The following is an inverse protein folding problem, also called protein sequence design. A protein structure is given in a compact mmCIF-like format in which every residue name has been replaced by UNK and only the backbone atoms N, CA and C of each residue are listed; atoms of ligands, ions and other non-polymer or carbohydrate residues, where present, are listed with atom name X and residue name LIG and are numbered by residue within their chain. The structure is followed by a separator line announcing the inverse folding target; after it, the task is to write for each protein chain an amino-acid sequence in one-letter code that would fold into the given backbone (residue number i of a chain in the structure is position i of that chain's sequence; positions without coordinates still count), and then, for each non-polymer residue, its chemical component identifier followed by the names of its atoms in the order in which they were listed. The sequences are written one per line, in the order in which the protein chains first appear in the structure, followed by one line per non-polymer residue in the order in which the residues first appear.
data_IF_784483536730
#
_entry.id   IF_784483536730
#
_cell.length_a   1.000
_cell.length_b   1.000
_cell.length_c   1.000
_cell.angle_alpha   90.00
_cell.angle_beta   90.00
_cell.angle_gamma   90.00
#
_symmetry.space_group_name_H-M   'P 1'
#
loop_
_entity.id
_entity.type
_entity.pdbx_description
1 polymer ?
#
# COMPACT_ATOMS: atom_id res chain seq x y z
N UNK A 1 -40.00 29.75 -34.06
CA UNK A 1 -39.40 31.04 -33.54
C UNK A 1 -39.21 31.15 -31.98
N UNK A 2 -37.71 30.74 -31.51
CA UNK A 2 -37.24 31.57 -31.01
C UNK A 2 -37.16 32.41 -30.01
N UNK A 3 -37.09 32.24 -28.80
CA UNK A 3 -36.04 32.88 -28.00
C UNK A 3 -35.45 32.27 -27.38
N UNK A 4 -33.82 32.29 -27.08
CA UNK A 4 -32.66 31.79 -26.89
C UNK A 4 -32.50 32.53 -24.80
N UNK A 5 -32.21 31.96 -24.13
CA UNK A 5 -31.36 32.67 -23.21
C UNK A 5 -30.24 31.38 -22.35
N UNK A 6 -29.85 31.25 -23.00
CA UNK A 6 -28.81 29.95 -22.27
C UNK A 6 -27.52 31.10 -22.03
N UNK A 7 -26.62 30.88 -21.08
CA UNK A 7 -25.85 31.43 -20.76
C UNK A 7 -25.12 32.43 -20.14
N UNK A 8 -25.57 31.92 -18.49
CA UNK A 8 -24.13 32.33 -17.28
C UNK A 8 -24.71 31.38 -15.91
N UNK A 9 -23.80 30.61 -15.96
CA UNK A 9 -23.63 30.00 -14.75
C UNK A 9 -22.72 28.49 -15.02
N UNK A 10 -21.32 29.14 -15.29
CA UNK A 10 -20.10 28.66 -15.34
C UNK A 10 -18.76 29.23 -14.56
N UNK A 11 -18.14 28.37 -13.43
CA UNK A 11 -17.31 28.50 -12.36
C UNK A 11 -17.22 30.07 -11.86
N UNK A 12 -17.51 29.98 -10.92
CA UNK A 12 -16.93 30.20 -9.07
C UNK A 12 -15.98 29.03 -8.65
N UNK A 13 -14.54 28.51 -9.33
CA UNK A 13 -14.00 27.87 -8.85
C UNK A 13 -13.41 28.76 -7.56
N UNK A 14 -13.36 27.89 -6.61
CA UNK A 14 -13.35 28.52 -4.98
C UNK A 14 -12.03 29.20 -4.80
N UNK A 15 -11.08 30.01 -4.48
CA UNK A 15 -9.60 29.95 -4.17
C UNK A 15 -9.09 28.95 -3.97
N UNK A 16 -9.51 27.78 -2.82
CA UNK A 16 -9.72 26.58 -2.37
C UNK A 16 -9.39 25.30 -3.54
N UNK A 17 -9.98 25.10 -4.29
CA UNK A 17 -9.85 24.39 -5.73
C UNK A 17 -8.59 24.93 -6.59
N UNK A 18 -8.52 26.44 -6.70
CA UNK A 18 -7.46 27.15 -7.28
C UNK A 18 -5.55 26.63 -6.48
N UNK A 19 -6.00 26.85 -5.38
CA UNK A 19 -4.44 26.41 -4.14
C UNK A 19 -4.16 24.92 -4.42
N UNK A 20 -5.30 23.84 -4.54
CA UNK A 20 -4.80 22.76 -4.58
C UNK A 20 -4.33 22.30 -5.86
N UNK A 21 -3.90 22.62 -7.15
CA UNK A 21 -2.81 22.55 -8.00
C UNK A 21 -1.90 23.74 -8.54
N UNK A 22 -2.06 24.73 -7.94
CA UNK A 22 -1.34 26.07 -8.50
C UNK A 22 0.46 25.69 -7.89
N UNK A 23 0.81 24.88 -7.70
CA UNK A 23 2.21 24.46 -7.65
C UNK A 23 2.85 23.30 -6.50
N UNK A 24 3.48 22.61 -7.29
CA UNK A 24 4.49 21.47 -6.60
C UNK A 24 5.54 21.98 -6.21
N UNK A 25 6.13 20.61 -5.36
CA UNK A 25 7.63 20.71 -4.66
C UNK A 25 8.50 20.12 -6.14
N UNK A 26 9.49 20.13 -6.42
CA UNK A 26 10.39 20.08 -7.08
C UNK A 26 11.92 19.13 -6.53
N UNK A 27 12.40 18.20 -6.99
CA UNK A 27 12.95 17.40 -6.67
C UNK A 27 14.81 18.08 -7.08
N UNK A 28 14.35 18.73 -7.69
CA UNK A 28 15.74 20.36 -7.89
C UNK A 28 16.01 20.99 -7.10
N UNK A 29 14.92 21.34 -6.01
CA UNK A 29 15.43 21.94 -4.93
C UNK A 29 15.52 21.46 -3.58
N UNK A 30 15.95 19.94 -3.73
CA UNK A 30 15.94 19.12 -2.59
C UNK A 30 17.18 19.47 -1.79
N UNK A 31 16.90 19.93 -0.45
CA UNK A 31 18.19 19.75 0.68
C UNK A 31 18.56 18.82 0.99
N UNK A 32 19.74 18.22 1.14
CA UNK A 32 20.30 16.75 2.20
C UNK A 32 21.02 17.23 3.35
N UNK A 33 20.45 16.99 4.43
CA UNK A 33 21.45 17.10 5.33
C UNK A 33 21.70 15.67 5.83
N UNK A 34 23.14 15.27 5.82
CA UNK A 34 23.60 14.20 6.12
C UNK A 34 23.93 13.66 7.98
N UNK A 35 23.63 12.19 8.13
CA UNK A 35 23.61 11.70 9.19
C UNK A 35 25.23 12.56 9.92
N UNK A 36 25.38 12.87 10.82
CA UNK A 36 27.09 13.01 11.41
C UNK A 36 27.82 11.10 11.67
N UNK A 37 26.72 10.62 12.49
CA UNK A 37 27.12 9.10 12.67
C UNK A 37 25.88 8.38 11.70
N UNK A 38 26.28 6.94 11.29
CA UNK A 38 25.06 6.45 10.58
C UNK A 38 24.85 5.28 11.75
N UNK A 39 23.73 4.48 11.38
CA UNK A 39 23.21 3.54 12.58
C UNK A 39 24.08 2.21 11.83
N UNK A 40 23.83 0.92 12.99
CA UNK A 40 24.29 0.09 12.71
C UNK A 40 23.10 -0.80 11.42
N UNK A 41 23.08 -1.35 10.16
CA UNK A 41 21.93 -1.90 9.68
C UNK A 41 21.91 -3.12 10.20
N UNK A 42 20.81 -3.50 10.89
CA UNK A 42 20.18 -4.87 11.32
C UNK A 42 20.52 -5.81 10.65
N UNK A 43 21.31 -7.06 10.55
CA UNK A 43 22.27 -8.09 10.07
C UNK A 43 20.59 -9.59 9.75
N UNK A 44 20.04 -9.63 11.09
CA UNK A 44 19.21 -10.23 11.14
C UNK A 44 17.64 -10.04 12.48
N UNK A 45 17.06 -10.60 11.88
CA UNK A 45 15.53 -10.38 12.50
C UNK A 45 14.84 -8.80 12.93
N UNK A 46 14.81 -8.07 11.69
CA UNK A 46 14.61 -6.78 11.96
C UNK A 46 12.83 -6.67 12.00
N UNK A 47 12.22 -7.56 12.05
CA UNK A 47 10.62 -7.52 11.58
C UNK A 47 10.72 -6.15 10.85
N UNK A 48 8.92 -6.47 11.14
CA UNK A 48 7.92 -5.59 10.06
C UNK A 48 8.22 -3.73 10.48
N UNK A 49 9.05 -2.84 10.60
CA UNK A 49 8.69 -1.43 10.89
C UNK A 49 9.10 -1.13 12.24
N UNK A 50 10.32 -2.02 12.78
CA UNK A 50 10.46 -1.86 13.98
C UNK A 50 11.89 -1.28 13.87
N UNK A 51 12.95 -0.96 12.60
CA UNK A 51 14.10 -0.42 12.08
C UNK A 51 13.96 0.57 11.29
N UNK A 52 14.25 1.61 11.39
CA UNK A 52 14.26 2.97 10.36
C UNK A 52 15.91 3.30 10.04
N UNK A 53 16.00 3.45 8.94
CA UNK A 53 17.25 4.14 8.12
C UNK A 53 17.62 5.52 8.75
N UNK A 54 18.86 5.50 8.44
CA UNK A 54 19.89 6.95 8.54
C UNK A 54 18.50 8.02 8.64
N UNK A 55 18.53 8.14 6.99
CA UNK A 55 17.48 9.72 6.74
C UNK A 55 15.69 9.65 7.16
N UNK A 56 14.88 10.20 6.97
CA UNK A 56 14.03 10.87 6.44
C UNK A 56 13.66 11.67 5.35
N UNK A 57 12.87 11.97 4.64
CA UNK A 57 12.13 13.19 3.65
C UNK A 57 11.14 13.41 4.47
N UNK A 58 11.06 15.08 4.60
CA UNK A 58 10.01 16.22 5.00
C UNK A 58 9.98 16.95 3.99
N UNK A 59 8.57 17.25 3.59
CA UNK A 59 7.81 18.29 2.74
C UNK A 59 6.54 19.47 2.87
N UNK A 60 7.00 20.30 3.87
CA UNK A 60 6.20 21.04 4.41
C UNK A 60 5.26 21.28 2.94
N UNK A 61 3.28 21.87 3.52
CA UNK A 61 3.11 22.47 2.87
C UNK A 61 1.79 23.55 3.83
N UNK A 62 1.75 24.79 3.22
CA UNK A 62 0.76 25.68 4.27
C UNK A 62 0.05 26.32 2.72
N UNK A 63 -1.23 26.91 3.40
CA UNK A 63 -2.33 27.33 2.40
C UNK A 63 -1.73 28.75 1.65
N UNK A 64 -0.88 29.39 2.32
CA UNK A 64 -0.43 30.42 2.40
C UNK A 64 0.91 30.49 0.85
N UNK A 65 1.53 30.18 1.15
CA UNK A 65 3.17 29.73 0.77
C UNK A 65 3.25 28.69 -0.50
N UNK A 66 2.50 27.96 -0.20
CA UNK A 66 2.22 26.28 -1.06
C UNK A 66 3.02 25.16 -0.43
N UNK A 67 3.27 24.23 -1.22
CA UNK A 67 4.76 23.38 -0.70
C UNK A 67 5.73 24.37 -1.10
N UNK A 68 6.03 24.22 0.55
CA UNK A 68 7.93 24.20 0.50
C UNK A 68 9.31 23.40 -0.06
N UNK A 69 10.29 23.68 0.27
CA UNK A 69 11.14 22.85 -0.50
C UNK A 69 11.51 21.72 0.35
N UNK A 70 11.47 20.36 -0.56
CA UNK A 70 11.99 19.00 -0.32
C UNK A 70 13.25 18.79 0.59
N UNK A 71 13.45 18.07 1.71
CA UNK A 71 14.19 18.19 2.53
C UNK A 71 14.57 16.53 2.80
N UNK A 72 15.42 15.90 2.71
CA UNK A 72 16.29 14.96 3.70
C UNK A 72 16.87 15.23 4.86
N UNK A 73 17.00 14.92 5.55
CA UNK A 73 17.68 15.06 6.76
C UNK A 73 17.51 13.85 7.80
N UNK A 74 18.06 13.54 8.82
CA UNK A 74 18.56 12.40 10.26
C UNK A 74 17.17 11.91 10.24
N UNK A 75 16.78 10.59 10.47
CA UNK A 75 16.00 10.34 10.57
C UNK A 75 15.33 10.68 12.18
N UNK A 76 14.19 11.43 12.90
CA UNK A 76 14.41 11.42 14.01
C UNK A 76 13.01 12.27 14.13
N UNK A 77 12.11 12.68 15.67
CA UNK A 77 11.50 13.16 16.47
C UNK A 77 11.32 14.75 15.71
N UNK A 78 9.28 14.21 15.41
CA UNK A 78 9.00 15.63 14.63
C UNK A 78 8.52 16.80 16.07
N UNK A 79 8.41 17.86 15.77
CA UNK A 79 7.99 18.50 16.63
C UNK A 79 6.18 18.97 16.30
N UNK A 80 5.37 18.63 17.18
CA UNK A 80 4.11 18.86 16.33
C UNK A 80 3.37 19.26 18.20
N UNK A 81 2.79 20.20 17.76
CA UNK A 81 1.32 20.69 18.39
C UNK A 81 0.32 19.30 18.87
N UNK A 82 -0.28 19.41 19.60
CA UNK A 82 -1.38 18.36 20.66
C UNK A 82 -2.61 18.92 19.48
N UNK A 83 -2.74 19.91 19.28
CA UNK A 83 -4.12 20.28 19.08
C UNK A 83 -4.36 20.14 16.87
N UNK A 84 -3.45 19.11 16.37
CA UNK A 84 -3.20 18.98 15.18
C UNK A 84 -4.18 18.10 14.47
N UNK A 85 -4.90 18.28 13.68
CA UNK A 85 -6.37 17.57 12.76
C UNK A 85 -5.53 15.91 13.02
N UNK A 86 -4.30 15.34 12.43
CA UNK A 86 -3.81 14.15 11.84
C UNK A 86 -4.41 13.44 13.67
N UNK A 87 -4.29 14.31 14.65
CA UNK A 87 -4.22 13.86 16.14
C UNK A 87 -5.64 13.78 16.82
N UNK A 88 -6.86 14.78 16.22
CA UNK A 88 -7.97 14.64 16.23
C UNK A 88 -9.30 14.37 15.48
N UNK A 89 -9.13 13.77 14.10
CA UNK A 89 -9.61 13.84 13.60
C UNK A 89 -8.92 12.74 12.19
N UNK A 90 -7.97 12.01 12.68
CA UNK A 90 -7.53 11.25 11.47
C UNK A 90 -7.31 11.87 10.56
N UNK A 91 -6.89 12.83 10.05
CA UNK A 91 -6.57 13.93 8.70
C UNK A 91 -5.52 13.30 8.34
N UNK A 92 -4.81 11.91 7.79
CA UNK A 92 -3.63 11.64 7.51
C UNK A 92 -3.89 10.17 6.64
N UNK A 93 -2.90 10.47 5.26
CA UNK A 93 -2.88 9.12 4.35
C UNK A 93 -1.77 8.47 4.49
N UNK A 94 -1.39 7.31 3.93
CA UNK A 94 0.12 7.07 3.85
C UNK A 94 0.31 5.63 2.67
N UNK A 95 1.44 5.30 2.22
CA UNK A 95 1.40 4.62 1.35
C UNK A 95 2.27 3.50 2.05
N UNK A 96 2.29 2.55 1.00
CA UNK A 96 3.60 1.34 1.04
C UNK A 96 3.79 0.85 0.30
N UNK A 97 5.58 0.86 -0.34
CA UNK A 97 5.97 0.15 -1.33
C UNK A 97 7.09 -0.13 -1.12
N UNK A 98 7.94 -1.30 -1.89
CA UNK A 98 8.98 -1.77 -1.75
C UNK A 98 10.19 -1.67 -3.03
N UNK A 99 11.59 -1.16 -2.41
CA UNK A 99 12.84 -1.35 -3.04
C UNK A 99 13.40 -2.76 -2.67
N UNK A 100 14.28 -3.30 -4.02
CA UNK A 100 14.57 -4.58 -4.10
C UNK A 100 15.83 -4.28 -4.32
N UNK A 101 17.10 -5.05 -4.08
CA UNK A 101 18.56 -5.59 -4.44
C UNK A 101 18.23 -6.61 -5.21
N UNK A 102 18.00 -6.23 -6.58
CA UNK A 102 18.59 -7.42 -7.86
C UNK A 102 19.94 -8.11 -7.52
N UNK A 103 19.11 -9.80 -8.72
CA UNK A 103 20.76 -10.59 -8.54
C UNK A 103 21.78 -9.48 -9.38
N UNK A 104 21.51 -8.66 -9.85
CA UNK A 104 22.57 -7.68 -10.32
C UNK A 104 22.83 -6.53 -9.96
N UNK A 105 22.71 -6.75 -8.30
CA UNK A 105 23.16 -5.86 -7.48
C UNK A 105 22.50 -4.45 -7.39
N UNK A 106 21.84 -4.11 -8.60
CA UNK A 106 21.13 -2.73 -8.50
C UNK A 106 19.95 -2.71 -8.14
N UNK A 107 19.47 -2.00 -7.38
CA UNK A 107 17.76 -1.18 -6.51
C UNK A 107 16.94 -0.87 -7.50
N UNK A 108 16.20 -1.32 -7.31
CA UNK A 108 14.52 -1.01 -7.82
C UNK A 108 13.41 -0.51 -7.25
N UNK A 109 12.70 -0.09 -7.78
CA UNK A 109 11.83 0.06 -7.01
C UNK A 109 10.61 -0.65 -7.75
N UNK A 110 9.17 -1.50 -7.50
CA UNK A 110 8.23 -2.01 -8.10
C UNK A 110 7.30 -1.07 -7.87
N UNK A 111 6.67 -0.53 -9.54
CA UNK A 111 5.53 0.01 -9.83
C UNK A 111 5.34 1.42 -8.87
N UNK A 112 6.04 2.41 -9.03
CA UNK A 112 6.40 3.50 -8.17
C UNK A 112 5.10 4.50 -8.75
N UNK A 113 5.03 4.17 -10.06
CA UNK A 113 3.99 4.82 -10.56
C UNK A 113 2.63 4.98 -9.98
N UNK A 114 2.04 3.70 -10.20
CA UNK A 114 0.82 2.63 -9.88
C UNK A 114 1.05 3.07 -8.17
N UNK A 115 1.96 3.37 -7.66
CA UNK A 115 1.99 3.55 -5.98
C UNK A 115 1.66 5.30 -6.00
N UNK A 116 2.54 5.93 -6.73
CA UNK A 116 2.25 7.50 -6.97
C UNK A 116 1.15 8.20 -6.94
N UNK A 117 0.14 7.31 -8.28
CA UNK A 117 -1.56 7.51 -8.62
C UNK A 117 -2.16 7.34 -7.54
N UNK A 118 -2.28 5.95 -6.63
CA UNK A 118 -2.59 5.74 -5.69
C UNK A 118 -2.74 6.20 -4.21
N UNK A 119 -1.51 6.58 -4.11
CA UNK A 119 -0.97 7.81 -3.45
C UNK A 119 -1.90 9.26 -3.43
N UNK A 120 -1.68 9.74 -4.61
CA UNK A 120 -2.94 10.86 -5.11
C UNK A 120 -4.04 10.88 -4.77
N UNK A 121 -4.49 9.81 -5.04
CA UNK A 121 -5.73 9.54 -4.86
C UNK A 121 -6.62 9.52 -3.38
N UNK A 122 -5.66 8.98 -2.42
CA UNK A 122 -5.99 9.04 -0.87
C UNK A 122 -5.68 10.86 -0.62
N UNK A 123 -4.83 11.42 -1.10
CA UNK A 123 -4.56 12.68 -0.38
C UNK A 123 -5.71 13.51 -0.77
N UNK A 124 -6.04 13.23 -2.48
CA UNK A 124 -7.15 13.74 -2.71
C UNK A 124 -8.75 14.24 -2.17
N UNK A 125 -8.48 12.57 -1.94
CA UNK A 125 -9.76 12.32 -1.20
C UNK A 125 -9.85 13.47 0.60
N UNK A 126 -8.68 13.07 1.02
CA UNK A 126 -8.47 13.95 2.56
C UNK A 126 -8.22 15.64 2.08
N UNK A 127 -8.54 15.91 1.07
CA UNK A 127 -9.05 17.25 0.38
C UNK A 127 -7.53 18.19 0.80
N UNK A 128 -6.03 17.61 0.67
CA UNK A 128 -5.36 18.07 0.35
C UNK A 128 -4.54 18.99 -0.75
N UNK A 129 -3.36 19.50 -0.68
CA UNK A 129 -3.12 20.18 -1.89
C UNK A 129 -2.01 18.74 -2.48
N UNK A 130 -2.59 18.89 -3.77
CA UNK A 130 -1.71 17.81 -5.27
C UNK A 130 -0.76 17.79 -5.38
N UNK A 131 0.24 16.82 -5.74
CA UNK A 131 1.47 17.47 -6.17
C UNK A 131 1.59 16.63 -7.37
N UNK A 132 2.94 17.07 -8.13
CA UNK A 132 3.49 15.95 -8.75
C UNK A 132 3.88 14.44 -8.99
N UNK A 133 3.09 13.66 -9.34
CA UNK A 133 3.70 11.86 -8.85
C UNK A 133 5.37 11.37 -9.44
N UNK A 134 5.44 12.52 -10.33
CA UNK A 134 6.72 12.55 -10.75
C UNK A 134 7.95 13.08 -10.33
N UNK A 135 7.60 13.78 -9.10
CA UNK A 135 8.75 14.77 -8.81
C UNK A 135 8.84 14.43 -7.24
N UNK A 136 7.62 13.74 -6.71
CA UNK A 136 7.57 12.65 -5.62
C UNK A 136 8.05 11.24 -6.18
N UNK A 137 8.40 10.99 -7.02
CA UNK A 137 9.10 9.53 -6.93
C UNK A 137 10.73 10.02 -7.19
N UNK A 138 10.60 11.00 -7.68
CA UNK A 138 12.42 11.53 -7.75
C UNK A 138 13.14 11.78 -6.37
N UNK A 139 12.19 12.78 -6.04
CA UNK A 139 12.88 12.97 -4.45
C UNK A 139 12.40 11.68 -3.32
N UNK A 140 12.16 10.37 -3.30
CA UNK A 140 12.04 9.29 -2.95
C UNK A 140 13.16 8.47 -3.38
N UNK A 141 13.51 8.33 -4.75
CA UNK A 141 14.52 8.08 -5.78
C UNK A 141 16.06 8.25 -4.88
N UNK A 142 16.13 9.56 -4.14
CA UNK A 142 17.23 10.55 -4.22
C UNK A 142 17.21 10.13 -2.53
N UNK A 143 16.26 10.14 -1.19
CA UNK A 143 16.15 9.35 -0.15
C UNK A 143 16.82 8.25 -0.34
N UNK A 144 16.16 6.98 -1.00
CA UNK A 144 16.98 5.77 -1.00
C UNK A 144 18.35 5.64 -1.78
N UNK A 145 18.88 6.42 -2.93
CA UNK A 145 20.25 6.60 -2.83
C UNK A 145 21.08 6.73 -1.57
N UNK A 146 20.77 7.69 -0.95
CA UNK A 146 21.72 8.06 0.45
C UNK A 146 21.41 6.85 1.46
N UNK A 147 20.64 6.30 1.13
CA UNK A 147 20.25 5.12 2.30
C UNK A 147 20.26 3.92 1.75
N UNK A 148 21.22 4.11 0.55
CA UNK A 148 21.28 2.43 -0.52
C UNK A 148 21.85 1.06 0.24
N UNK A 149 22.75 1.35 1.65
CA UNK A 149 22.96 0.57 2.25
C UNK A 149 22.15 -0.15 2.75
N UNK A 150 21.17 0.64 3.48
CA UNK A 150 20.05 -0.08 4.02
C UNK A 150 18.90 -1.34 2.87
N UNK A 151 19.05 -1.41 1.74
CA UNK A 151 18.72 -2.57 1.02
C UNK A 151 19.18 -3.58 1.49
N UNK A 152 18.15 -4.35 1.67
CA UNK A 152 18.82 -5.96 2.22
C UNK A 152 19.26 -6.17 0.63
N UNK A 153 20.47 -8.11 1.14
CA UNK A 153 20.44 -8.27 -0.30
C UNK A 153 19.68 -10.20 -0.26
N UNK A 154 19.09 -10.67 0.55
CA UNK A 154 18.51 -11.40 0.83
C UNK A 154 17.29 -12.07 -0.06
N UNK A 155 16.80 -13.20 -1.11
CA UNK A 155 15.46 -12.96 -1.44
C UNK A 155 14.49 -12.91 -0.33
N UNK A 156 13.58 -12.21 -0.85
CA UNK A 156 12.57 -12.00 0.08
C UNK A 156 12.20 -10.99 1.08
N UNK A 157 13.95 -10.37 0.61
CA UNK A 157 14.08 -9.26 2.06
C UNK A 157 13.78 -8.04 0.84
N UNK A 158 13.36 -7.04 1.42
CA UNK A 158 13.22 -5.23 0.67
C UNK A 158 13.76 -4.18 1.42
N UNK A 159 14.19 -2.93 1.10
CA UNK A 159 13.19 -1.92 1.68
C UNK A 159 12.02 -1.54 1.41
N UNK A 160 11.57 -1.29 2.56
CA UNK A 160 9.90 -0.54 2.76
C UNK A 160 10.10 0.63 2.77
N UNK A 161 9.06 1.19 1.97
CA UNK A 161 8.80 2.50 1.74
C UNK A 161 7.60 3.10 2.09
N UNK A 162 7.57 4.05 3.47
CA UNK A 162 6.42 4.72 4.37
C UNK A 162 6.06 6.30 3.55
N UNK A 163 5.79 6.17 2.63
CA UNK A 163 4.96 8.08 2.41
C UNK A 163 4.40 7.94 3.35
N UNK A 164 4.02 9.24 3.94
CA UNK A 164 2.94 9.53 4.43
C UNK A 164 2.71 10.85 4.37
N UNK A 165 1.37 11.47 4.72
CA UNK A 165 1.19 12.56 4.31
C UNK A 165 -0.23 12.80 5.48
N UNK A 166 -0.09 13.98 6.50
CA UNK A 166 -0.80 14.39 7.39
C UNK A 166 -1.02 15.88 7.90
N UNK A 167 -2.22 16.11 8.42
CA UNK A 167 -2.48 17.61 8.62
C UNK A 167 -1.50 17.99 10.36
N UNK A 168 -0.69 19.25 9.57
CA UNK A 168 -0.30 19.59 10.71
C UNK A 168 -0.32 21.23 11.18
N UNK A 169 -1.99 20.89 10.81
CA UNK A 169 -2.93 22.38 11.28
C UNK A 169 -3.41 22.55 12.40
N UNK A 170 -2.54 23.85 13.19
CA UNK A 170 -2.93 23.60 14.94
C UNK A 170 -4.12 23.60 15.54
N UNK A 171 -5.24 23.04 14.49
CA UNK A 171 -6.49 23.75 15.13
C UNK A 171 -7.69 22.57 15.49
N UNK A 172 -8.60 22.55 16.15
CA UNK A 172 -9.54 21.78 16.53
C UNK A 172 -10.72 21.82 15.87
N UNK A 173 -10.59 23.12 15.25
CA UNK A 173 -12.17 23.40 13.79
C UNK A 173 -12.10 22.21 13.08
N UNK A 174 -12.84 21.77 13.13
CA UNK A 174 -12.94 20.68 11.47
C UNK A 174 -13.64 21.69 10.32
N UNK A 175 -12.44 21.83 9.95
CA UNK A 175 -12.74 22.22 8.78
C UNK A 175 -11.51 21.90 7.31
N UNK A 176 -11.47 22.17 6.84
CA UNK A 176 -9.68 21.97 5.72
C UNK A 176 -8.61 22.83 6.26
N UNK A 177 -7.91 21.53 5.89
CA UNK A 177 -6.58 21.72 6.22
C UNK A 177 -5.56 22.60 5.98
N UNK A 178 -5.03 24.05 7.00
CA UNK A 178 -4.40 25.08 6.29
C UNK A 178 -2.51 24.68 6.14
N UNK A 179 -2.73 23.46 6.62
CA UNK A 179 -1.30 22.90 7.18
C UNK A 179 -1.31 21.68 6.65
N UNK A 180 0.04 20.86 6.30
CA UNK A 180 0.43 19.47 6.28
C UNK A 180 1.15 19.60 6.01
N UNK A 181 2.13 17.96 6.56
CA UNK A 181 3.41 17.38 5.85
C UNK A 181 3.53 16.51 5.07
N UNK A 182 4.41 15.84 3.99
CA UNK A 182 4.51 14.83 2.65
C UNK A 182 5.83 14.55 4.14
N UNK A 183 5.88 13.67 4.78
CA UNK A 183 7.32 12.84 5.05
C UNK A 183 7.30 10.78 4.15
N UNK A 184 8.27 10.62 4.28
CA UNK A 184 8.89 9.80 3.20
C UNK A 184 9.73 8.66 4.80
N UNK A 185 9.73 7.35 5.40
CA UNK A 185 10.67 6.99 6.18
C UNK A 185 10.84 5.45 5.40
N UNK A 186 12.11 4.75 5.12
CA UNK A 186 12.58 3.76 4.86
C UNK A 186 12.66 2.79 6.29
N UNK A 187 12.55 1.32 6.32
CA UNK A 187 12.53 0.58 7.01
C UNK A 187 13.12 -1.08 6.16
N UNK A 188 14.07 -1.38 6.50
CA UNK A 188 14.33 -3.10 6.25
C UNK A 188 13.12 -4.17 6.25
N UNK A 189 12.97 -4.73 5.76
CA UNK A 189 12.09 -5.71 6.11
C UNK A 189 12.43 -7.17 5.69
N UNK A 190 12.03 -8.55 6.44
CA UNK A 190 12.44 -9.76 6.26
C UNK A 190 11.61 -10.28 5.29
N UNK A 191 11.66 -11.51 4.78
CA UNK A 191 10.59 -12.41 4.31
C UNK A 191 9.66 -13.07 4.85
N UNK A 192 8.24 -12.28 4.30
CA UNK A 192 7.10 -13.00 5.09
C UNK A 192 6.82 -14.23 4.72
N UNK A 193 7.07 -14.60 3.39
CA UNK A 193 6.67 -15.79 3.00
C UNK A 193 8.04 -16.81 3.32
N UNK A 194 8.57 -17.63 3.96
CA UNK A 194 9.28 -18.56 4.19
C UNK A 194 8.43 -19.88 3.72
N UNK A 195 9.40 -20.69 2.85
CA UNK A 195 9.04 -21.81 2.41
C UNK A 195 8.60 -23.03 3.45
N UNK A 196 8.29 -22.62 4.79
CA UNK A 196 7.58 -23.80 5.14
C UNK A 196 6.23 -22.95 6.08
N UNK A 197 5.55 -21.15 5.65
CA UNK A 197 4.73 -21.43 5.84
C UNK A 197 3.07 -22.12 5.80
N UNK A 198 2.38 -22.75 6.85
CA UNK A 198 1.31 -23.28 6.71
C UNK A 198 0.37 -22.83 6.55
N UNK A 199 0.04 -21.31 6.21
CA UNK A 199 -0.84 -20.51 6.03
C UNK A 199 -1.71 -19.86 7.57
N UNK A 200 -2.47 -18.93 7.41
CA UNK A 200 -2.55 -18.33 8.37
C UNK A 200 -4.38 -18.37 8.58
N UNK A 201 -4.90 -18.57 10.00
CA UNK A 201 -5.86 -18.20 10.14
C UNK A 201 -6.52 -17.06 9.86
N UNK A 202 -8.08 -17.24 9.67
CA UNK A 202 -8.83 -15.91 9.55
C UNK A 202 -10.25 -16.20 10.07
N UNK A 203 -10.52 -14.90 11.14
CA UNK A 203 -11.69 -14.45 11.59
C UNK A 203 -12.20 -13.98 11.10
N UNK A 204 -13.43 -14.50 10.29
CA UNK A 204 -14.92 -14.05 9.83
C UNK A 204 -16.04 -14.29 11.02
N UNK A 205 -16.38 -12.54 11.01
CA UNK A 205 -17.22 -11.92 11.75
C UNK A 205 -18.57 -10.61 11.33
N UNK A 206 -19.83 -11.48 10.65
CA UNK A 206 -20.26 -10.39 9.90
C UNK A 206 -20.92 -9.06 10.88
N UNK A 207 -20.32 -9.05 12.10
CA UNK A 207 -20.77 -8.15 13.02
C UNK A 207 -19.79 -6.45 12.58
N UNK A 208 -18.55 -6.82 12.09
CA UNK A 208 -17.29 -6.26 11.93
C UNK A 208 -17.08 -5.58 10.05
N UNK A 209 -17.86 -4.62 10.16
CA UNK A 209 -17.41 -4.00 8.99
C UNK A 209 -16.17 -3.11 8.67
N UNK A 210 -15.41 -3.85 7.65
CA UNK A 210 -14.08 -2.25 7.28
C UNK A 210 -14.27 -1.40 6.69
N UNK A 211 -14.99 -1.70 5.74
CA UNK A 211 -16.01 -0.51 4.58
C UNK A 211 -17.04 -0.54 4.21
N UNK A 212 -17.79 0.53 3.57
CA UNK A 212 -19.18 0.67 3.07
C UNK A 212 -19.12 1.33 1.72
N UNK A 213 -20.17 1.33 0.91
CA UNK A 213 -20.30 2.17 -0.09
C UNK A 213 -20.60 3.41 0.32
N UNK A 214 -20.14 4.03 -0.78
CA UNK A 214 -19.68 5.72 0.00
C UNK A 214 -18.81 6.17 0.72
N UNK A 215 -18.38 5.45 1.49
CA UNK A 215 -17.63 5.35 2.56
C UNK A 215 -15.71 5.55 2.04
N UNK A 216 -15.15 4.91 2.76
CA UNK A 216 -13.39 5.65 2.40
C UNK A 216 -12.55 4.28 1.94
N UNK A 217 -13.05 3.17 1.94
CA UNK A 217 -12.50 2.05 2.28
C UNK A 217 -11.25 1.61 1.06
N UNK A 218 -11.76 2.59 -0.26
CA UNK A 218 -10.65 2.09 -1.60
C UNK A 218 -10.04 3.34 -1.52
N UNK A 219 -9.56 4.05 -0.49
CA UNK A 219 -8.49 4.81 -0.38
C UNK A 219 -8.01 4.60 0.70
N UNK A 220 -6.54 4.70 1.03
CA UNK A 220 -5.22 4.35 2.09
C UNK A 220 -4.79 5.48 2.91
N UNK A 221 -6.42 5.96 3.82
CA UNK A 221 -6.36 6.60 4.59
C UNK A 221 -6.29 5.83 5.95
N UNK A 222 -5.77 6.35 6.89
CA UNK A 222 -5.70 6.35 8.38
C UNK A 222 -6.60 5.46 9.32
N UNK A 223 -7.88 6.36 8.62
CA UNK A 223 -8.90 6.51 9.62
C UNK A 223 -9.79 4.90 9.18
N UNK A 224 -9.06 3.82 8.01
CA UNK A 224 -9.90 2.71 7.42
C UNK A 224 -9.04 1.64 8.56
N UNK A 225 -8.14 2.00 9.30
CA UNK A 225 -6.99 0.96 10.03
C UNK A 225 -7.22 1.32 11.59
N UNK A 226 -7.26 2.23 11.95
CA UNK A 226 -7.56 2.44 13.34
C UNK A 226 -8.69 1.52 13.87
N UNK A 227 -10.11 1.62 13.53
CA UNK A 227 -11.23 1.10 14.29
C UNK A 227 -10.99 -0.70 13.93
N UNK A 228 -10.03 -1.35 13.06
CA UNK A 228 -9.32 -2.50 12.68
C UNK A 228 -9.00 -2.80 13.54
N UNK A 229 -8.46 -2.32 14.64
CA UNK A 229 -7.40 -2.57 15.90
C UNK A 229 -8.18 -3.54 17.11
N UNK A 230 -9.06 -3.65 17.10
CA UNK A 230 -10.64 -3.72 17.88
C UNK A 230 -10.42 -4.80 17.66
N UNK A 231 -10.73 -5.09 15.97
CA UNK A 231 -11.18 -6.46 15.44
C UNK A 231 -10.01 -7.47 15.78
N UNK A 232 -8.66 -6.70 15.15
CA UNK A 232 -7.50 -7.51 15.19
C UNK A 232 -7.65 -8.60 16.64
N UNK A 233 -7.50 -7.90 18.20
CA UNK A 233 -7.95 -8.07 19.48
C UNK A 233 -8.69 -9.49 19.37
N UNK A 234 -9.88 -9.11 19.06
CA UNK A 234 -10.93 -10.51 19.19
C UNK A 234 -10.36 -11.28 18.09
N UNK A 235 -9.68 -11.44 16.92
CA UNK A 235 -9.12 -12.21 15.79
C UNK A 235 -7.96 -13.21 16.87
N UNK A 236 -7.24 -12.04 17.70
CA UNK A 236 -5.98 -12.82 18.76
C UNK A 236 -6.72 -13.74 19.63
N UNK A 237 -8.24 -13.25 20.62
CA UNK A 237 -8.44 -13.94 21.50
C UNK A 237 -8.84 -15.34 20.41
N UNK A 238 -9.43 -15.29 19.51
CA UNK A 238 -9.96 -16.91 18.42
C UNK A 238 -8.50 -17.34 18.13
N UNK A 239 -6.97 -17.47 18.46
CA UNK A 239 -6.44 -17.79 17.76
C UNK A 239 -5.90 -17.72 16.99
N UNK A 240 -6.56 -16.46 15.42
CA UNK A 240 -6.36 -16.45 14.19
C UNK A 240 -5.63 -15.45 14.03
N UNK A 241 -5.12 -14.87 13.08
CA UNK A 241 -3.63 -14.28 12.70
C UNK A 241 -4.36 -12.68 12.07
N UNK A 242 -5.19 -12.78 11.35
CA UNK A 242 -5.86 -11.32 10.85
C UNK A 242 -7.78 -11.72 10.62
N UNK A 243 -8.34 -10.90 10.50
CA UNK A 243 -9.94 -10.68 10.33
C UNK A 243 -10.20 -11.07 8.80
N UNK A 244 -10.88 -11.77 8.55
CA UNK A 244 -11.86 -11.99 7.15
C UNK A 244 -12.94 -11.17 7.20
N UNK A 245 -12.34 -10.16 6.31
CA UNK A 245 -13.86 -8.97 6.10
C UNK A 245 -14.95 -9.11 5.25
N UNK A 246 -16.27 -9.40 5.80
CA UNK A 246 -17.36 -9.55 5.33
C UNK A 246 -18.15 -8.43 5.15
N UNK A 247 -18.72 -7.98 3.87
CA UNK A 247 -20.18 -6.85 3.95
C UNK A 247 -21.04 -7.41 3.07
N UNK A 248 -22.25 -6.68 3.98
CA UNK A 248 -23.72 -6.96 3.25
C UNK A 248 -24.25 -7.76 3.93
N UNK A 249 -25.48 -7.93 3.70
CA UNK A 249 -27.03 -9.23 3.79
C UNK A 249 -26.07 -10.33 3.59
N UNK A 250 -25.34 -10.48 2.30
CA UNK A 250 -24.76 -12.03 1.58
C UNK A 250 -23.78 -12.23 2.00
N UNK A 251 -23.44 -11.29 2.71
CA UNK A 251 -21.56 -11.56 3.46
C UNK A 251 -20.89 -11.67 2.80
N UNK A 252 -20.64 -10.83 1.43
CA UNK A 252 -19.28 -10.76 0.70
C UNK A 252 -18.34 -10.99 1.33
N UNK A 253 -17.71 -11.85 0.46
CA UNK A 253 -15.83 -11.73 1.21
C UNK A 253 -15.25 -10.43 0.49
N UNK A 254 -14.42 -9.58 1.06
CA UNK A 254 -13.84 -8.41 0.55
C UNK A 254 -12.89 -8.74 0.65
N UNK A 255 -11.44 -8.42 1.94
CA UNK A 255 -10.56 -8.48 2.27
C UNK A 255 -9.79 -9.29 3.33
N UNK A 256 -8.60 -9.81 3.63
CA UNK A 256 -8.20 -10.52 4.48
C UNK A 256 -7.19 -9.11 5.26
N UNK A 257 -7.25 -8.60 6.65
CA UNK A 257 -6.84 -7.93 7.51
C UNK A 257 -6.56 -6.65 6.65
N UNK A 258 -5.51 -6.49 6.17
CA UNK A 258 -4.68 -5.28 5.33
C UNK A 258 -3.97 -5.55 3.75
N UNK A 259 -4.73 -7.07 3.51
CA UNK A 259 -4.32 -7.41 2.22
C UNK A 259 -6.01 -7.51 1.25
N UNK A 260 -5.83 -7.52 -0.03
CA UNK A 260 -6.77 -8.03 -0.78
C UNK A 260 -6.84 -9.99 -1.31
N UNK A 261 -7.77 -10.11 -1.17
CA UNK A 261 -7.82 -11.77 -0.91
C UNK A 261 -8.46 -12.46 -2.84
N UNK A 262 -7.59 -13.62 -2.54
CA UNK A 262 -7.73 -14.11 -3.86
C UNK A 262 -8.44 -15.48 -3.72
N UNK A 263 -8.96 -16.75 -4.39
CA UNK A 263 -10.09 -17.49 -3.95
C UNK A 263 -9.22 -18.41 -5.99
N UNK A 264 -8.54 -19.61 -5.60
CA UNK A 264 -8.41 -20.79 -6.50
C UNK A 264 -9.67 -21.83 -6.54
N UNK A 265 -10.38 -22.36 -7.48
CA UNK A 265 -11.43 -22.69 -7.38
C UNK A 265 -11.41 -23.80 -8.69
N UNK A 266 -12.56 -24.38 -8.17
CA UNK A 266 -13.09 -25.05 -9.54
C UNK A 266 -14.69 -24.75 -9.40
N UNK A 267 -14.88 -23.54 -10.18
CA UNK A 267 -16.57 -23.20 -10.64
C UNK A 267 -17.56 -24.08 -10.45
N UNK A 268 -18.80 -23.22 -10.65
CA UNK A 268 -20.17 -24.37 -10.83
C UNK A 268 -20.36 -24.31 -11.44
N UNK A 269 -19.61 -24.25 -12.93
CA UNK A 269 -19.66 -24.63 -14.47
C UNK A 269 -18.62 -25.60 -14.38
N UNK A 270 -17.77 -26.16 -13.64
CA UNK A 270 -16.64 -27.27 -14.03
C UNK A 270 -15.25 -26.64 -14.29
N UNK A 271 -14.59 -24.91 -14.27
CA UNK A 271 -14.07 -24.00 -14.93
C UNK A 271 -13.19 -24.12 -13.70
N UNK A 272 -11.77 -24.04 -13.91
CA UNK A 272 -10.50 -23.36 -12.76
C UNK A 272 -10.62 -22.20 -13.00
N UNK A 273 -10.98 -21.49 -12.17
CA UNK A 273 -10.68 -20.17 -11.72
C UNK A 273 -10.51 -19.59 -10.72
N UNK A 274 -9.69 -18.54 -10.90
CA UNK A 274 -9.17 -17.58 -9.69
C UNK A 274 -9.71 -16.03 -9.65
N UNK A 275 -10.61 -16.38 -8.92
CA UNK A 275 -11.40 -14.65 -8.81
C UNK A 275 -11.09 -14.15 -6.92
N UNK A 276 -11.25 -12.88 -7.69
CA UNK A 276 -10.95 -11.79 -6.59
C UNK A 276 -12.45 -10.49 -5.97
N UNK A 277 -12.67 -10.55 -5.25
CA UNK A 277 -13.65 -8.94 -5.16
C UNK A 277 -13.16 -7.65 -6.12
N UNK A 278 -13.97 -7.29 -6.80
CA UNK A 278 -14.12 -6.23 -7.98
C UNK A 278 -13.83 -5.10 -6.97
N UNK A 279 -13.89 -3.85 -7.95
CA UNK A 279 -13.49 -2.79 -6.99
C UNK A 279 -14.39 -1.75 -7.19
N UNK A 280 -15.33 -1.81 -6.35
CA UNK A 280 -16.91 -0.86 -5.89
C UNK A 280 -16.54 0.01 -5.22
N UNK A 281 -15.61 0.51 -4.38
CA UNK A 281 -15.51 1.54 -3.76
C UNK A 281 -14.48 0.35 -1.83
N UNK A 282 -15.58 -0.69 -1.54
CA UNK A 282 -15.10 -1.23 -0.61
C UNK A 282 -13.57 -1.74 -0.14
N UNK A 283 -12.92 -1.86 -1.98
CA UNK A 283 -11.73 -2.98 -1.88
C UNK A 283 -10.56 -1.95 -2.36
N UNK A 284 -9.24 -1.88 -1.26
CA UNK A 284 -8.43 -1.29 -1.35
C UNK A 284 -7.76 -1.37 -2.98
N UNK A 285 -7.71 -0.83 -3.93
CA UNK A 285 -6.97 -1.10 -5.37
C UNK A 285 -5.35 -1.67 -4.97
N UNK A 286 -4.56 -2.86 -4.29
CA UNK A 286 -4.07 -3.80 -4.09
C UNK A 286 -2.57 -3.38 -5.50
N UNK A 287 -1.81 -2.86 -5.33
CA UNK A 287 -0.50 -2.75 -6.26
C UNK A 287 -0.45 -4.23 -6.94
N UNK A 288 -0.62 -5.23 -5.70
CA UNK A 288 0.04 -6.74 -6.20
C UNK A 288 -1.10 -7.16 -6.59
N UNK A 289 -2.39 -7.10 -6.00
CA UNK A 289 -3.53 -7.51 -6.48
C UNK A 289 -3.51 -7.37 -8.33
N UNK A 290 -3.52 -5.97 -8.45
CA UNK A 290 -3.49 -5.67 -9.97
C UNK A 290 -2.51 -6.72 -10.70
N UNK A 291 -0.87 -7.09 -10.45
CA UNK A 291 -0.25 -7.27 -10.77
C UNK A 291 -0.59 -8.86 -10.82
N UNK A 292 -0.82 -9.05 -9.66
CA UNK A 292 -1.39 -10.88 -10.16
C UNK A 292 -2.72 -10.88 -11.25
N UNK A 293 -3.21 -10.18 -11.10
CA UNK A 293 -4.21 -10.21 -12.22
C UNK A 293 -3.42 -9.88 -14.17
N UNK A 294 -2.98 -9.09 -14.25
CA UNK A 294 -1.96 -8.69 -15.11
C UNK A 294 -1.47 -10.48 -15.67
N UNK A 295 -0.60 -10.73 -14.18
CA UNK A 295 0.38 -11.83 -14.53
C UNK A 295 -0.57 -12.82 -15.10
N UNK A 296 -1.84 -13.46 -14.18
CA UNK A 296 -2.36 -14.87 -14.44
C UNK A 296 -3.05 -14.62 -15.62
N UNK A 297 -3.94 -13.25 -16.23
CA UNK A 297 -4.64 -12.72 -17.28
C UNK A 297 -3.54 -13.40 -19.14
N UNK A 298 -2.13 -13.14 -18.44
CA UNK A 298 -1.07 -13.47 -19.43
C UNK A 298 -0.99 -15.10 -19.52
N UNK A 299 -0.73 -15.75 -18.54
CA UNK A 299 -1.02 -17.02 -18.50
C UNK A 299 -2.20 -17.83 -19.36
N UNK A 300 -2.77 -17.22 -19.30
CA UNK A 300 -3.94 -17.69 -20.20
C UNK A 300 -4.48 -19.29 -19.99
N UNK A 301 -4.56 -19.73 -18.56
CA UNK A 301 -4.27 -21.34 -17.98
C UNK A 301 -6.01 -21.67 -17.35
N UNK A 302 -6.33 -20.56 -16.77
CA UNK A 302 -7.59 -20.48 -15.92
C UNK A 302 -8.79 -19.55 -16.51
N UNK A 303 -9.72 -19.64 -16.06
CA UNK A 303 -10.88 -17.99 -15.55
C UNK A 303 -9.65 -17.43 -14.63
N UNK A 304 -10.26 -16.06 -15.02
CA UNK A 304 -9.54 -14.88 -13.90
C UNK A 304 -10.49 -13.85 -13.50
N UNK A 305 -11.18 -13.91 -12.81
CA UNK A 305 -12.80 -12.77 -12.80
C UNK A 305 -12.26 -12.47 -11.28
N UNK A 306 -12.88 -10.57 -11.89
CA UNK A 306 -12.81 -9.68 -10.74
C UNK A 306 -14.79 -9.95 -10.33
N UNK A 307 -15.39 -10.76 -9.47
CA UNK A 307 -16.55 -10.67 -9.66
C UNK A 307 -16.56 -10.97 -8.10
N UNK A 308 -18.16 -10.14 -7.29
CA UNK A 308 -18.43 -10.88 -5.77
C UNK A 308 -18.99 -12.40 -5.65
N UNK A 309 -18.14 -12.78 -4.30
CA UNK A 309 -18.62 -13.92 -4.11
C UNK A 309 -18.88 -13.78 -2.65
N UNK A 310 -19.49 -14.58 -2.03
CA UNK A 310 -20.53 -15.07 -0.60
C UNK A 310 -19.80 -16.00 0.00
N UNK A 311 -19.71 -15.60 1.57
CA UNK A 311 -19.46 -16.59 2.79
C UNK A 311 -19.88 -17.77 1.98
N UNK A 312 -21.34 -17.78 1.90
CA UNK A 312 -21.79 -18.98 1.46
C UNK A 312 -21.54 -19.76 0.55
N UNK A 313 -21.16 -19.28 -1.05
CA UNK A 313 -20.23 -19.75 -1.84
C UNK A 313 -19.19 -20.53 -1.65
N UNK A 314 -18.28 -19.82 -0.80
CA UNK A 314 -17.42 -20.22 -0.33
C UNK A 314 -17.16 -21.44 0.28
N UNK A 315 -18.21 -21.24 1.34
CA UNK A 315 -18.64 -23.05 2.59
C UNK A 315 -19.06 -24.05 1.31
N UNK A 316 -19.96 -24.05 0.66
CA UNK A 316 -20.15 -24.67 -0.03
C UNK A 316 -19.02 -25.14 -1.16
N UNK A 317 -18.04 -24.26 -1.59
CA UNK A 317 -16.89 -24.91 -2.22
C UNK A 317 -15.80 -25.52 -1.73
N UNK A 318 -15.95 -25.30 -0.49
CA UNK A 318 -15.18 -26.34 0.91
C UNK A 318 -15.88 -27.74 0.85
N UNK A 319 -17.03 -27.47 0.71
CA UNK A 319 -17.88 -28.99 0.89
C UNK A 319 -17.95 -29.42 -0.07
N UNK A 320 -17.48 -29.02 -1.06
CA UNK A 320 -17.75 -30.04 -2.33
C UNK A 320 -16.42 -30.16 -3.04
N UNK A 321 -15.40 -29.62 -1.90
CA UNK A 321 -13.93 -29.99 -2.29
C UNK A 321 -13.51 -29.43 -3.45
N UNK A 322 -14.25 -28.02 -4.24
CA UNK A 322 -13.97 -27.38 -5.23
C UNK A 322 -12.65 -26.15 -4.91
N UNK A 323 -12.79 -25.77 -3.84
CA UNK A 323 -11.64 -24.86 -3.32
C UNK A 323 -10.29 -25.27 -3.78
N UNK A 324 -9.34 -25.11 -4.20
CA UNK A 324 -7.83 -25.18 -4.42
C UNK A 324 -7.13 -24.71 -3.78
N UNK A 325 -7.15 -23.58 -3.30
CA UNK A 325 -6.38 -22.71 -2.51
C UNK A 325 -7.22 -21.19 -2.29
N UNK A 326 -6.68 -20.32 -1.05
CA UNK A 326 -7.29 -19.42 -0.50
C UNK A 326 -6.02 -18.37 -0.28
N UNK A 327 -5.45 -17.18 -0.61
CA UNK A 327 -4.45 -16.41 -0.07
C UNK A 327 -4.74 -15.02 -0.39
N UNK A 328 -4.24 -14.13 0.90
CA UNK A 328 -4.21 -13.18 1.03
C UNK A 328 -3.03 -12.72 0.36
N UNK A 329 -3.37 -11.06 -0.49
CA UNK A 329 -1.79 -10.41 -0.78
C UNK A 329 -2.00 -8.70 -0.86
N UNK A 330 -0.29 -8.25 -0.74
CA UNK A 330 -0.49 -7.04 -0.15
C UNK A 330 0.86 -6.49 -0.23
N UNK A 331 1.61 -5.23 -0.46
CA UNK A 331 3.13 -5.28 -0.43
C UNK A 331 3.83 -5.79 0.53
N UNK A 332 3.35 -6.37 1.81
CA UNK A 332 4.00 -6.36 2.87
C UNK A 332 4.67 -7.98 2.92
N UNK A 333 3.77 -8.81 2.21
CA UNK A 333 3.94 -10.04 2.54
C UNK A 333 3.65 -10.96 1.06
N UNK A 334 3.21 -9.82 -0.36
CA UNK A 334 3.25 -10.09 -1.65
C UNK A 334 2.25 -11.33 -1.67
N UNK A 335 2.35 -12.74 -0.75
CA UNK A 335 1.36 -13.76 -0.93
C UNK A 335 1.48 -13.95 0.34
N UNK A 336 0.01 -14.24 1.09
CA UNK A 336 -0.47 -14.80 3.06
C UNK A 336 -1.32 -16.16 2.14
N UNK A 337 -0.72 -17.28 2.26
CA UNK A 337 -1.96 -18.49 1.90
C UNK A 337 -2.52 -18.45 3.29
N UNK A 338 -4.03 -18.97 3.26
CA UNK A 338 -4.56 -18.99 4.30
C UNK A 338 -5.14 -20.83 4.23
N UNK A 339 -4.84 -21.43 5.71
CA UNK A 339 -5.30 -22.52 5.58
C UNK A 339 -6.51 -22.76 6.82
N UNK A 340 -7.20 -21.60 7.06
CA UNK A 340 -8.42 -22.16 8.11
C UNK A 340 -8.80 -20.99 8.12
N UNK A 341 -10.42 -20.58 8.12
CA UNK A 341 -11.50 -19.32 8.33
C UNK A 341 -12.40 -20.47 9.85
N UNK A 342 -12.18 -19.53 10.90
CA UNK A 342 -13.28 -19.64 11.75
C UNK A 342 -14.34 -18.57 11.80
N UNK A 343 -15.71 -19.02 11.33
CA UNK A 343 -17.08 -18.15 10.96
C UNK A 343 -18.05 -18.80 11.63
N UNK A 344 -18.55 -18.10 12.46
CA UNK A 344 -19.79 -18.47 13.89
C UNK A 344 -19.34 -19.73 14.63
N UNK A 345 -18.35 -19.48 15.20
CA UNK A 345 -17.49 -20.46 16.05
C UNK A 345 -17.71 -21.50 15.68
N UNK A 346 -17.18 -22.11 13.82
CA UNK A 346 -17.06 -23.33 13.60
C UNK A 346 -15.67 -22.81 12.76
N UNK A 347 -14.79 -23.80 12.67
CA UNK A 347 -13.29 -23.77 11.98
C UNK A 347 -13.50 -24.79 10.74
N UNK A 348 -13.26 -24.07 9.80
CA UNK A 348 -13.14 -24.57 8.48
C UNK A 348 -11.68 -24.42 7.88
N UNK A 349 -11.09 -25.79 7.80
CA UNK A 349 -9.90 -25.99 7.62
C UNK A 349 -9.92 -25.76 5.96
N UNK A 350 -8.71 -24.78 5.22
CA UNK A 350 -8.40 -24.95 3.75
C UNK A 350 -7.81 -26.06 3.32
N UNK A 351 -7.49 -26.31 1.81
CA UNK A 351 -6.57 -27.56 1.61
C UNK A 351 -5.43 -26.58 1.20
N UNK A 352 -4.10 -27.46 1.80
CA UNK A 352 -2.71 -26.64 1.80
C UNK A 352 -2.43 -27.43 0.37
N UNK A 353 -2.04 -26.73 -0.56
CA UNK A 353 -1.70 -27.14 -2.03
C UNK A 353 -0.40 -27.60 -1.75
N UNK A 354 -0.29 -28.99 -2.52
CA UNK A 354 0.66 -30.05 -2.51
C UNK A 354 1.40 -29.12 -3.63
N UNK A 355 2.65 -29.20 -3.36
CA UNK A 355 4.31 -28.59 -3.71
C UNK A 355 4.64 -28.75 -4.66
N UNK A 356 3.73 -29.69 -5.88
CA UNK A 356 4.33 -29.45 -7.40
C UNK A 356 2.96 -28.57 -8.33
N UNK A 357 2.15 -28.24 -7.20
CA UNK A 357 0.86 -27.88 -7.85
C UNK A 357 0.46 -26.22 -7.46
N UNK A 358 1.26 -25.57 -6.73
CA UNK A 358 0.88 -24.64 -5.52
C UNK A 358 0.87 -23.17 -6.70
N UNK A 359 -0.30 -22.69 -6.94
CA UNK A 359 -0.36 -21.59 -7.92
C UNK A 359 0.07 -20.38 -6.83
N UNK A 360 -0.21 -20.53 -5.61
CA UNK A 360 0.33 -19.30 -4.78
C UNK A 360 1.64 -19.06 -4.44
N UNK A 361 3.08 -20.66 -4.60
CA UNK A 361 4.51 -20.38 -4.90
C UNK A 361 4.51 -19.68 -6.42
N UNK A 362 4.08 -20.24 -6.86
CA UNK A 362 4.50 -19.82 -9.00
C UNK A 362 3.74 -18.35 -8.84
N UNK A 363 3.14 -17.92 -8.38
CA UNK A 363 2.76 -16.69 -8.09
C UNK A 363 3.94 -15.88 -7.51
N UNK A 364 4.26 -16.09 -6.41
CA UNK A 364 5.45 -15.53 -5.71
C UNK A 364 6.31 -15.59 -6.01
N UNK A 365 6.89 -16.49 -7.20
CA UNK A 365 7.96 -16.67 -7.59
C UNK A 365 8.02 -15.85 -9.13
N UNK A 366 7.45 -15.89 -10.12
CA UNK A 366 7.05 -15.04 -10.91
C UNK A 366 7.13 -13.46 -9.89
N UNK A 367 6.57 -12.66 -9.38
CA UNK A 367 6.34 -11.66 -8.63
C UNK A 367 7.99 -11.07 -8.23
N UNK A 368 8.27 -12.54 -7.46
CA UNK A 368 10.05 -12.33 -6.88
C UNK A 368 11.17 -11.75 -8.27
N UNK A 369 10.56 -12.97 -9.10
CA UNK A 369 11.57 -12.82 -10.55
C UNK A 369 11.67 -11.50 -11.17
N UNK A 370 10.97 -10.68 -11.22
CA UNK A 370 10.60 -9.86 -11.44
C UNK A 370 10.94 -8.50 -10.42
N UNK A 371 10.68 -8.85 -9.73
CA UNK A 371 11.57 -7.79 -8.63
C UNK A 371 12.48 -7.79 -8.11
N UNK A 372 13.09 -8.68 -8.23
CA UNK A 372 14.84 -9.44 -8.01
C UNK A 372 15.71 -8.99 -9.70
N UNK A 373 14.77 -8.39 -10.66
CA UNK A 373 15.19 -8.43 -12.02
C UNK A 373 16.12 -10.01 -12.94
N UNK A 374 16.09 -11.02 -12.08
CA UNK A 374 16.08 -12.46 -12.32
C UNK A 374 16.34 -12.68 -14.07
N UNK A 375 15.31 -12.45 -14.45
CA UNK A 375 15.71 -12.33 -15.60
C UNK A 375 15.87 -10.95 -16.92
N UNK A 376 16.69 -10.40 -15.58
CA UNK A 376 16.57 -9.03 -16.57
C UNK A 376 15.56 -7.66 -15.99
N UNK A 377 15.65 -6.44 -16.65
CA UNK A 377 14.92 -5.38 -16.54
C UNK A 377 13.61 -5.92 -17.00
N UNK A 378 12.50 -5.15 -16.20
CA UNK A 378 10.96 -5.25 -16.45
C UNK A 378 10.48 -4.00 -16.40
N UNK A 379 9.46 -3.84 -17.57
CA UNK A 379 8.52 -2.15 -17.29
C UNK A 379 8.34 -1.88 -16.20
N UNK A 380 8.05 -3.22 -15.12
CA UNK A 380 7.11 -2.94 -13.91
C UNK A 380 7.94 -2.35 -12.88
N UNK A 381 9.25 -2.51 -13.32
CA UNK A 381 10.46 -1.57 -12.44
C UNK A 381 11.30 -0.61 -12.57
N UNK A 382 11.62 0.57 -11.43
CA UNK A 382 11.97 1.55 -12.02
C UNK A 382 13.40 1.65 -11.42
N UNK A 383 14.43 1.67 -12.32
CA UNK A 383 16.44 2.43 -11.14
C UNK A 383 15.86 2.99 -10.10
N UNK A 384 16.71 2.88 -9.67
CA UNK A 384 17.47 3.82 -8.75
C UNK A 384 18.18 4.37 -9.38
N UNK A 385 18.41 5.65 -10.06
CA UNK A 385 19.43 6.52 -10.92
C UNK A 385 21.06 6.49 -10.54
N UNK A 386 22.23 6.36 -10.97
CA UNK A 386 23.47 6.68 -10.36
C UNK A 386 23.35 8.36 -10.69
N UNK A 387 23.27 8.90 -9.45
CA UNK A 387 23.44 10.83 -9.23
C UNK A 387 22.61 11.64 -10.04
N UNK A 388 22.16 12.12 -9.60
CA UNK A 388 21.98 13.78 -10.42
C UNK A 388 23.03 14.62 -9.86
N UNK A 389 24.19 14.83 -10.94
CA UNK A 389 25.36 15.58 -10.74
C UNK A 389 24.43 17.27 -10.07
N UNK A 390 25.10 16.91 -8.60
CA UNK A 390 25.02 18.01 -8.02
C UNK A 390 26.13 18.76 -7.56
N UNK A 391 26.85 19.82 -7.95
CA UNK A 391 27.68 20.51 -7.90
C UNK A 391 28.10 20.75 -5.76
N UNK A 392 29.08 20.40 -5.40
CA UNK A 392 29.10 20.65 -3.95
C UNK A 392 29.02 22.16 -3.79
N UNK A 393 28.70 22.37 -3.46
CA UNK A 393 28.28 24.24 -2.48
C UNK A 393 29.34 23.98 -1.88
N UNK A 394 30.71 24.66 -2.06
CA UNK A 394 31.92 24.90 -1.16
C UNK A 394 31.33 26.01 -0.25
N UNK A 395 30.93 25.59 0.63
CA UNK A 395 31.38 26.64 1.87
C UNK A 395 32.58 27.19 1.70
N UNK A 396 32.72 28.47 1.36
CA UNK A 396 33.61 29.56 1.14
C UNK A 396 33.53 30.18 2.96
N UNK A 397 34.93 29.77 3.48
CA UNK A 397 35.40 30.19 4.90
C UNK A 397 35.53 31.85 4.54
#
# INVERSE_FOLDING_TARGET
MFSVQTTQKLTKISVSQICRFASTFKCSELSIVECKKRKTVPTKDFGFGKYFTDHMLTIPWNIKDGWGKPKIEPYGPMQLVPSIKAIQYAVATFEGMKAFRGVDGKVRLFRPDKHSERFLRSVDRLAFPLFDGEEFVKCLKALIRLDEPWVPHGRGEALYIRPCMFSTDPAVGLDLSKEAALSILLCPVAPFFDTGNKGVSLYADPKYVRAWEGGCGSFKLSSNYAPALYVQRLTNERNCQTALWLYGPDELVTEAGTMNIFVFWTNEHGEKELITAPLTGLILPGITRMSILELTRGWNEFKVSEREFSMKQLLAAIKEKRLHCMFGTGTACVISPVAEIVYRDQSYKLPVEKKEDQLTLRIYNALADIQYAVNGPHPWLAPIDEELSHRKSAVSS
#
